data_IF_983851680640
#
_entry.id   IF_983851680640
#
_cell.length_a   1.000
_cell.length_b   1.000
_cell.length_c   1.000
_cell.angle_alpha   90.00
_cell.angle_beta   90.00
_cell.angle_gamma   90.00
#
_symmetry.space_group_name_H-M   'P 1'
#
loop_
_entity.id
_entity.type
_entity.pdbx_description
1 polymer ?
#
# COMPACT_ATOMS: atom_id res chain seq x y z
N UNK A 1 53.68 2.31 42.69
CA UNK A 1 52.38 1.54 43.44
C UNK A 1 51.71 1.22 42.32
N UNK A 2 51.00 0.44 42.14
CA UNK A 2 49.92 -0.22 41.71
C UNK A 2 49.53 0.42 40.13
N UNK A 3 49.37 -0.34 39.06
CA UNK A 3 48.30 -1.64 39.75
C UNK A 3 48.77 -2.69 37.98
N UNK A 4 48.61 -4.06 38.17
CA UNK A 4 48.27 -5.37 37.38
C UNK A 4 47.36 -5.35 36.72
N UNK A 5 47.52 -6.04 35.62
CA UNK A 5 46.16 -7.37 34.97
C UNK A 5 47.02 -7.76 33.38
N UNK A 6 47.76 -8.68 33.21
CA UNK A 6 47.62 -10.05 32.38
C UNK A 6 46.89 -9.87 31.05
N UNK A 7 47.42 -9.60 30.26
CA UNK A 7 47.45 -10.55 28.55
C UNK A 7 47.67 -11.45 28.29
N UNK A 8 47.09 -12.60 27.54
CA UNK A 8 47.29 -13.21 26.88
C UNK A 8 47.36 -15.66 27.14
N UNK A 9 46.79 -15.93 26.33
CA UNK A 9 46.84 -17.01 25.76
C UNK A 9 45.65 -17.29 25.08
N UNK A 10 46.84 -17.53 23.77
CA UNK A 10 46.16 -18.70 22.40
C UNK A 10 45.80 -19.80 22.24
N UNK A 11 44.43 -20.16 21.81
CA UNK A 11 44.50 -21.84 21.49
C UNK A 11 43.97 -21.92 20.12
N UNK A 12 44.79 -22.41 19.54
CA UNK A 12 44.77 -22.78 18.28
C UNK A 12 44.10 -24.37 17.84
N UNK A 13 43.03 -24.96 17.26
CA UNK A 13 42.83 -26.13 17.04
C UNK A 13 42.14 -26.12 15.87
N UNK A 14 42.32 -27.01 14.61
CA UNK A 14 41.54 -27.38 13.51
C UNK A 14 40.98 -28.87 13.55
N UNK A 15 40.03 -29.02 12.62
CA UNK A 15 39.81 -30.18 11.87
C UNK A 15 37.97 -30.03 11.42
N UNK A 16 38.39 -31.09 10.47
CA UNK A 16 37.73 -31.00 9.20
C UNK A 16 36.75 -31.61 9.11
N UNK A 17 35.81 -31.36 7.60
CA UNK A 17 34.85 -32.16 7.34
C UNK A 17 33.28 -32.20 8.31
N UNK A 18 32.38 -31.83 7.04
CA UNK A 18 31.47 -32.44 6.20
C UNK A 18 30.65 -32.01 5.43
N UNK A 19 30.44 -32.12 4.62
CA UNK A 19 29.30 -31.29 3.30
C UNK A 19 27.65 -32.58 3.60
N UNK A 20 26.65 -31.57 3.19
CA UNK A 20 25.66 -31.28 2.66
C UNK A 20 24.60 -30.71 3.60
N UNK A 21 23.73 -30.83 2.20
CA UNK A 21 22.98 -29.53 1.25
C UNK A 21 21.79 -28.58 1.84
N UNK A 22 21.91 -27.80 1.68
CA UNK A 22 20.94 -26.54 2.48
C UNK A 22 20.32 -26.26 1.39
N UNK A 23 18.87 -27.56 0.97
CA UNK A 23 18.03 -26.85 0.22
C UNK A 23 17.38 -25.09 0.24
N UNK A 24 16.79 -24.55 -1.16
CA UNK A 24 16.73 -23.42 -1.35
C UNK A 24 15.26 -22.87 -0.29
N UNK A 25 15.61 -21.99 0.22
CA UNK A 25 14.87 -21.78 0.75
C UNK A 25 14.37 -19.56 0.29
N UNK A 26 14.14 -19.35 -0.65
CA UNK A 26 13.79 -17.95 -0.91
C UNK A 26 12.98 -17.36 0.21
N UNK A 27 13.57 -17.27 1.67
CA UNK A 27 13.31 -16.59 2.48
C UNK A 27 14.13 -14.98 2.17
N UNK A 28 13.18 -14.14 1.60
CA UNK A 28 13.86 -12.76 1.81
C UNK A 28 13.18 -12.27 3.03
N UNK A 29 14.13 -11.98 3.97
CA UNK A 29 14.40 -11.82 4.96
C UNK A 29 14.72 -10.18 4.93
N UNK A 30 13.78 -9.33 4.94
CA UNK A 30 14.30 -7.93 5.11
C UNK A 30 13.88 -7.68 6.34
N UNK A 31 15.38 -6.77 6.82
CA UNK A 31 16.14 -6.36 7.73
C UNK A 31 15.60 -5.54 9.10
N UNK A 32 15.55 -5.53 10.18
CA UNK A 32 15.24 -4.85 11.00
C UNK A 32 15.16 -3.72 11.87
N UNK A 33 15.57 -2.50 11.31
CA UNK A 33 15.44 -1.35 11.45
C UNK A 33 15.38 -0.13 9.85
N UNK A 34 14.16 -0.35 9.80
CA UNK A 34 14.01 0.37 8.69
C UNK A 34 13.50 1.90 9.27
N UNK A 35 14.23 3.03 9.36
CA UNK A 35 13.99 3.84 9.92
C UNK A 35 12.72 5.02 9.26
N UNK A 36 11.81 5.47 10.44
CA UNK A 36 10.37 5.19 10.76
C UNK A 36 9.82 6.29 9.72
N UNK A 37 10.03 6.27 8.08
CA UNK A 37 9.65 7.20 7.15
C UNK A 37 8.70 7.65 7.11
N UNK A 38 7.96 8.55 6.85
CA UNK A 38 6.42 8.64 5.89
C UNK A 38 5.96 7.16 5.53
N UNK A 39 4.41 7.32 5.78
CA UNK A 39 4.49 6.22 5.16
C UNK A 39 3.65 6.81 3.59
N UNK A 40 3.42 5.53 2.86
CA UNK A 40 3.16 5.92 1.67
C UNK A 40 1.08 6.70 2.11
N UNK A 41 0.98 7.36 0.79
CA UNK A 41 -0.33 8.09 0.47
C UNK A 41 -1.17 7.00 -0.06
N UNK A 42 -2.35 6.31 0.59
CA UNK A 42 -3.18 5.59 -0.20
C UNK A 42 -4.44 6.04 -0.94
N UNK A 43 -4.52 5.83 -2.41
CA UNK A 43 -5.36 6.93 -3.37
C UNK A 43 -5.86 5.13 -3.85
N UNK A 44 -7.54 5.62 -4.00
CA UNK A 44 -8.60 5.15 -3.88
C UNK A 44 -9.20 5.66 -5.01
N UNK A 45 -9.59 5.09 -6.12
CA UNK A 45 -10.59 5.81 -7.12
C UNK A 45 -11.71 4.20 -7.15
N UNK A 46 -13.17 4.80 -7.26
CA UNK A 46 -14.55 3.94 -7.51
C UNK A 46 -14.24 4.69 -8.76
N UNK A 47 -14.68 3.52 -10.02
CA UNK A 47 -14.81 3.37 -11.30
C UNK A 47 -15.73 2.76 -11.72
N UNK A 48 -16.68 3.15 -12.73
CA UNK A 48 -16.82 1.71 -13.98
C UNK A 48 -17.11 2.40 -15.33
N UNK A 49 -17.03 0.85 -15.89
CA UNK A 49 -16.98 1.09 -17.42
C UNK A 49 -18.49 1.74 -17.69
N UNK A 50 -19.45 1.88 -17.49
CA UNK A 50 -20.66 2.64 -17.83
C UNK A 50 -20.75 3.26 -17.37
N UNK A 51 -20.11 4.55 -16.83
CA UNK A 51 -19.80 5.76 -15.99
C UNK A 51 -18.73 6.62 -17.44
N UNK A 52 -19.23 7.32 -18.42
CA UNK A 52 -18.88 7.97 -19.39
C UNK A 52 -17.46 9.13 -19.15
N UNK A 53 -16.92 9.29 -17.79
CA UNK A 53 -15.93 9.98 -17.16
C UNK A 53 -14.62 9.30 -16.85
N UNK A 54 -15.49 8.54 -16.53
CA UNK A 54 -14.35 7.41 -15.70
C UNK A 54 -12.73 6.96 -16.06
N UNK A 55 -12.93 6.57 -17.36
CA UNK A 55 -11.83 6.18 -18.37
C UNK A 55 -10.78 7.75 -17.71
N UNK A 56 -11.24 8.51 -17.94
CA UNK A 56 -10.17 10.22 -17.68
C UNK A 56 -9.28 9.90 -16.10
N UNK A 57 -10.09 9.25 -15.19
CA UNK A 57 -9.88 9.26 -14.00
C UNK A 57 -8.69 7.86 -13.89
N UNK A 58 -9.27 7.11 -14.35
CA UNK A 58 -8.86 6.00 -14.60
C UNK A 58 -7.26 5.65 -15.23
N UNK A 59 -6.91 6.83 -16.16
CA UNK A 59 -5.87 6.98 -16.85
C UNK A 59 -4.80 7.95 -15.66
N UNK A 60 -5.50 8.70 -15.61
CA UNK A 60 -4.87 9.52 -14.08
C UNK A 60 -3.96 8.27 -13.02
N UNK A 61 -5.17 7.70 -12.47
CA UNK A 61 -4.77 6.71 -11.96
C UNK A 61 -3.76 5.73 -12.63
N UNK A 62 -3.50 5.17 -13.31
CA UNK A 62 -2.49 4.66 -14.00
C UNK A 62 -1.44 5.22 -14.67
N UNK A 63 -1.15 6.55 -14.58
CA UNK A 63 -0.28 7.35 -14.78
C UNK A 63 0.54 7.51 -13.01
N UNK A 64 -0.40 7.67 -12.34
CA UNK A 64 0.22 7.60 -10.64
C UNK A 64 1.04 6.19 -10.22
N UNK A 65 0.43 5.49 -10.77
CA UNK A 65 0.31 4.00 -10.33
C UNK A 65 1.64 3.34 -11.25
N UNK A 66 2.14 3.94 -12.37
CA UNK A 66 3.46 4.16 -13.16
C UNK A 66 4.46 4.64 -12.35
N UNK A 67 4.21 5.46 -11.60
CA UNK A 67 5.16 6.48 -10.89
C UNK A 67 5.19 7.54 -11.66
N UNK A 68 4.92 7.61 -12.87
CA UNK A 68 4.94 8.89 -13.90
C UNK A 68 4.97 10.61 -12.76
N UNK A 69 4.48 10.28 -12.00
CA UNK A 69 4.50 11.64 -10.79
C UNK A 69 5.04 11.50 -9.86
N UNK A 70 6.38 10.59 -9.46
CA UNK A 70 6.98 10.65 -8.45
C UNK A 70 7.98 11.22 -8.11
N UNK A 71 8.37 11.99 -8.63
CA UNK A 71 9.11 13.63 -8.14
C UNK A 71 8.39 14.10 -8.18
N UNK A 72 7.15 14.70 -8.25
CA UNK A 72 6.05 15.41 -8.21
C UNK A 72 5.83 15.09 -6.61
N UNK A 73 5.40 14.06 -5.99
CA UNK A 73 5.13 13.56 -4.77
C UNK A 73 5.78 13.07 -3.38
N UNK A 74 6.87 13.54 -4.21
CA UNK A 74 8.65 12.91 -3.23
C UNK A 74 9.19 14.33 -2.73
N UNK A 75 8.90 15.35 -3.46
CA UNK A 75 9.52 16.38 -3.10
C UNK A 75 11.18 16.78 -3.66
N UNK A 76 11.12 17.33 -4.54
CA UNK A 76 12.59 17.84 -4.91
C UNK A 76 13.26 19.26 -3.89
N UNK A 77 13.55 19.16 -2.35
CA UNK A 77 14.03 20.08 -1.96
C UNK A 77 15.46 19.67 -1.86
N UNK A 78 16.27 20.73 -1.90
CA UNK A 78 17.71 20.51 -1.56
C UNK A 78 18.17 19.36 -0.70
N UNK A 79 17.76 18.91 -0.20
CA UNK A 79 18.06 17.56 0.76
C UNK A 79 17.98 16.41 0.52
N UNK A 80 17.27 16.10 -0.82
CA UNK A 80 16.83 14.53 -1.54
C UNK A 80 15.83 14.04 -0.64
N UNK A 81 14.68 14.95 -0.51
CA UNK A 81 13.74 14.18 0.13
C UNK A 81 13.22 13.05 -0.07
N UNK A 82 12.99 11.97 1.44
CA UNK A 82 12.25 10.84 1.66
C UNK A 82 10.58 10.84 1.60
N UNK A 83 10.47 11.47 0.48
CA UNK A 83 8.77 11.23 0.13
C UNK A 83 8.30 10.04 -0.17
N UNK A 84 7.89 9.62 0.85
CA UNK A 84 6.89 8.26 0.23
C UNK A 84 5.79 7.82 -1.30
N UNK A 85 5.31 7.23 -1.45
CA UNK A 85 5.02 6.69 -2.55
C UNK A 85 3.83 6.78 -2.46
N UNK A 86 2.83 7.52 -3.67
CA UNK A 86 1.56 6.93 -3.56
C UNK A 86 1.20 5.19 -4.31
N UNK A 87 -0.06 5.05 -3.14
CA UNK A 87 -0.47 3.54 -3.42
C UNK A 87 -1.71 4.03 -3.83
N UNK A 88 -2.14 3.16 -5.20
CA UNK A 88 -3.26 3.44 -5.79
C UNK A 88 -3.95 2.18 -6.15
N UNK A 89 -5.20 2.12 -5.32
CA UNK A 89 -6.40 0.66 -5.74
C UNK A 89 -7.00 1.30 -6.43
N UNK A 90 -8.02 0.64 -7.18
CA UNK A 90 -8.88 1.18 -8.04
C UNK A 90 -10.26 -0.30 -7.74
N UNK A 91 -11.80 0.33 -7.46
CA UNK A 91 -12.39 -0.45 -7.48
C UNK A 91 -14.28 -0.06 -8.37
N UNK A 92 -13.99 -0.97 -9.45
CA UNK A 92 -14.86 -1.07 -10.22
C UNK A 92 -16.48 -1.15 -9.17
N UNK A 93 -17.32 -0.47 -9.21
CA UNK A 93 -18.55 -0.42 -8.82
C UNK A 93 -19.62 -0.88 -9.84
N UNK A 94 -20.55 -1.57 -9.29
CA UNK A 94 -21.67 -2.38 -9.96
C UNK A 94 -23.25 -1.84 -10.35
N UNK A 95 -23.31 -0.38 -9.73
CA UNK A 95 -24.60 0.48 -10.23
C UNK A 95 -24.72 1.34 -11.06
N UNK A 96 -23.87 1.13 -12.12
CA UNK A 96 -24.00 1.96 -13.34
C UNK A 96 -24.87 0.45 -14.38
N UNK A 97 -24.31 -1.12 -13.69
CA UNK A 97 -25.17 -2.24 -14.87
C UNK A 97 -25.92 -2.05 -15.52
N UNK A 98 -27.26 -1.20 -14.61
CA UNK A 98 -28.55 -0.70 -15.19
C UNK A 98 -28.61 -0.73 -16.41
N UNK A 99 -27.65 -0.08 -17.02
CA UNK A 99 -27.62 0.97 -18.28
C UNK A 99 -27.54 -0.17 -18.99
N UNK A 100 -26.95 -1.64 -19.34
CA UNK A 100 -26.92 -2.74 -20.18
C UNK A 100 -25.77 -2.85 -19.98
N UNK A 101 -24.33 -2.16 -19.99
CA UNK A 101 -23.36 -3.12 -20.51
C UNK A 101 -22.66 -3.15 -18.99
N UNK A 102 -22.41 -4.57 -18.39
CA UNK A 102 -22.13 -4.98 -16.78
C UNK A 102 -20.96 -5.03 -17.11
N UNK A 103 -20.26 -4.35 -16.47
CA UNK A 103 -18.42 -4.04 -16.20
C UNK A 103 -18.26 -5.24 -15.46
N UNK A 104 -17.47 -5.88 -15.99
CA UNK A 104 -16.49 -7.00 -15.44
C UNK A 104 -15.82 -7.09 -15.05
N UNK A 105 -15.36 -5.81 -13.94
CA UNK A 105 -14.84 -6.00 -13.04
C UNK A 105 -15.65 -5.11 -11.60
N UNK A 106 -16.89 -4.76 -12.34
CA UNK A 106 -17.61 -4.69 -11.12
C UNK A 106 -18.12 -5.70 -10.25
N UNK A 107 -18.39 -4.95 -8.53
CA UNK A 107 -18.30 -5.59 -7.57
C UNK A 107 -19.57 -4.86 -6.84
N UNK A 108 -20.52 -5.57 -5.65
CA UNK A 108 -21.01 -4.82 -5.05
C UNK A 108 -20.33 -4.39 -4.02
N UNK A 109 -19.77 -5.12 -3.79
CA UNK A 109 -18.57 -5.25 -2.58
C UNK A 109 -17.89 -3.67 -2.92
N UNK A 110 -17.79 -3.34 -3.99
CA UNK A 110 -17.11 -1.61 -3.97
C UNK A 110 -18.06 -1.24 -4.16
N UNK A 111 -19.75 -1.08 -4.52
CA UNK A 111 -20.63 -0.03 -4.31
C UNK A 111 -20.29 0.19 -2.50
N UNK A 112 -20.35 -1.12 -2.16
CA UNK A 112 -20.63 -1.11 -0.33
C UNK A 112 -19.33 0.10 0.45
N UNK A 113 -18.07 -0.39 -0.26
CA UNK A 113 -17.19 0.34 0.16
C UNK A 113 -17.37 1.89 0.12
N UNK A 114 -17.87 2.44 -1.03
CA UNK A 114 -17.88 3.63 -1.91
C UNK A 114 -19.21 4.39 -0.70
N UNK A 115 -20.04 3.31 -0.55
CA UNK A 115 -21.28 4.09 0.53
C UNK A 115 -20.70 4.16 1.71
N UNK A 116 -19.85 3.52 2.57
CA UNK A 116 -18.97 3.48 3.68
C UNK A 116 -18.31 4.91 3.77
N UNK A 117 -17.48 5.30 2.81
CA UNK A 117 -16.59 6.27 2.05
C UNK A 117 -18.02 7.94 2.48
N UNK A 118 -19.46 7.02 1.68
CA UNK A 118 -19.92 8.46 1.82
C UNK A 118 -20.47 8.93 2.91
N UNK A 119 -21.01 7.94 3.88
CA UNK A 119 -21.51 7.80 5.13
C UNK A 119 -20.12 8.70 6.25
N UNK A 120 -19.10 8.06 6.15
CA UNK A 120 -17.93 8.53 6.87
C UNK A 120 -17.39 9.86 6.47
N UNK A 121 -17.65 10.51 5.15
CA UNK A 121 -17.17 11.92 4.63
C UNK A 121 -18.34 12.86 4.90
N UNK A 122 -19.61 12.53 5.30
CA UNK A 122 -20.61 13.25 5.15
C UNK A 122 -21.52 13.93 3.86
N UNK A 123 -21.40 13.09 2.85
CA UNK A 123 -21.50 13.29 1.63
C UNK A 123 -22.96 12.74 1.18
N UNK A 124 -23.52 13.80 -0.07
CA UNK A 124 -24.67 13.33 -0.24
C UNK A 124 -25.42 12.70 -1.01
N UNK A 125 -24.21 12.15 -1.44
CA UNK A 125 -24.45 10.94 -2.68
C UNK A 125 -23.38 10.08 -3.57
N UNK A 126 -23.43 9.16 -3.93
CA UNK A 126 -22.85 8.08 -4.49
C UNK A 126 -22.64 8.74 -5.97
N UNK A 127 -21.52 8.63 -6.48
CA UNK A 127 -20.84 9.13 -8.00
C UNK A 127 -19.82 8.43 -8.65
N UNK A 128 -19.63 8.63 -9.87
CA UNK A 128 -18.25 8.00 -9.98
C UNK A 128 -18.14 9.08 -11.38
N UNK A 129 -16.18 8.91 -11.73
CA UNK A 129 -15.45 8.85 -10.55
C UNK A 129 -15.59 9.68 -9.05
N UNK A 130 -14.77 8.76 -8.30
CA UNK A 130 -14.90 9.03 -6.84
C UNK A 130 -13.25 8.98 -6.87
N UNK A 131 -12.53 9.82 -5.97
CA UNK A 131 -11.31 10.00 -5.32
C UNK A 131 -11.33 9.67 -4.35
N UNK A 132 -10.52 9.06 -3.23
CA UNK A 132 -10.79 9.10 -1.85
C UNK A 132 -9.18 8.99 -1.12
N UNK A 133 -8.90 10.18 -0.84
CA UNK A 133 -7.09 10.18 -0.05
C UNK A 133 -7.34 9.86 1.25
N UNK A 134 -6.10 8.92 1.55
CA UNK A 134 -6.11 8.61 3.18
C UNK A 134 -7.40 7.98 3.40
N UNK A 135 -8.29 7.70 3.25
CA UNK A 135 -9.84 7.56 3.59
C UNK A 135 -10.35 8.67 4.25
N UNK A 136 -9.98 9.85 4.28
CA UNK A 136 -9.79 11.42 4.82
C UNK A 136 -10.44 12.28 4.05
N UNK A 137 -10.12 12.68 2.53
CA UNK A 137 -10.75 13.45 1.76
C UNK A 137 -11.45 13.00 0.66
N UNK A 138 -12.03 13.17 -0.53
CA UNK A 138 -12.28 13.18 -1.67
C UNK A 138 -12.48 14.00 -2.56
N UNK A 139 -11.93 13.65 -3.81
CA UNK A 139 -12.17 14.17 -4.91
C UNK A 139 -13.20 14.17 -5.96
N UNK A 140 -13.89 14.85 -6.57
CA UNK A 140 -15.00 14.59 -7.65
C UNK A 140 -14.71 14.99 -9.00
N UNK A 141 -13.70 15.85 -9.42
CA UNK A 141 -12.79 16.16 -10.47
C UNK A 141 -11.55 14.54 -10.66
N UNK A 142 -11.12 14.69 -11.87
CA UNK A 142 -10.23 14.41 -12.60
C UNK A 142 -8.60 14.95 -12.99
N UNK A 143 -8.59 15.82 -12.41
CA UNK A 143 -7.42 16.80 -12.63
C UNK A 143 -6.53 16.23 -11.74
N UNK A 144 -5.01 16.50 -12.50
CA UNK A 144 -3.96 16.25 -11.95
C UNK A 144 -3.46 17.00 -10.94
N UNK A 145 -3.29 18.23 -11.03
CA UNK A 145 -2.57 19.08 -10.10
C UNK A 145 -3.71 19.10 -8.82
N UNK A 146 -4.90 18.72 -8.90
CA UNK A 146 -5.66 18.68 -7.49
C UNK A 146 -5.37 17.37 -6.95
N UNK A 147 -5.66 16.41 -7.37
CA UNK A 147 -5.03 14.63 -7.39
C UNK A 147 -3.40 14.89 -6.45
N UNK A 148 -2.62 15.61 -7.36
CA UNK A 148 -1.04 15.33 -6.87
C UNK A 148 -0.72 16.96 -5.46
N UNK A 149 -1.70 17.91 -5.44
CA UNK A 149 -1.57 18.72 -4.07
C UNK A 149 -2.39 17.67 -3.00
N UNK A 150 -3.48 17.38 -3.38
CA UNK A 150 -4.17 16.55 -2.16
C UNK A 150 -3.23 15.74 -1.59
N UNK A 151 -2.23 14.72 -2.40
CA UNK A 151 -1.35 13.57 -2.25
C UNK A 151 -0.48 14.27 -1.57
N UNK A 152 -0.07 15.22 -1.81
CA UNK A 152 0.96 16.34 -0.97
C UNK A 152 0.70 16.80 0.53
N UNK A 153 -0.20 17.06 0.57
CA UNK A 153 -1.36 17.48 1.73
C UNK A 153 -1.53 16.68 2.47
N UNK A 154 -2.02 15.33 2.31
CA UNK A 154 -2.69 14.47 2.38
C UNK A 154 -1.39 13.83 4.00
N UNK A 155 -1.93 13.80 4.73
CA UNK A 155 -1.51 13.34 6.13
C UNK A 155 -0.97 12.05 6.21
N UNK A 156 0.72 12.13 6.78
CA UNK A 156 1.06 10.97 6.44
C UNK A 156 1.29 10.39 8.04
N UNK A 157 1.51 8.91 8.26
CA UNK A 157 1.56 8.05 9.16
C UNK A 157 2.88 7.42 8.67
N UNK A 158 3.39 7.07 9.84
CA UNK A 158 4.91 6.21 10.35
C UNK A 158 4.20 4.39 9.47
N UNK A 159 4.91 4.08 8.56
CA UNK A 159 4.89 2.84 8.27
C UNK A 159 4.53 1.94 9.52
N UNK A 160 3.89 0.95 9.87
CA UNK A 160 4.43 0.13 10.71
C UNK A 160 5.37 -0.68 10.27
N UNK A 161 5.90 -0.80 11.62
CA UNK A 161 7.18 -2.02 11.28
C UNK A 161 6.88 -3.64 11.66
N UNK A 162 5.89 -4.08 10.45
CA UNK A 162 5.13 -5.35 10.57
C UNK A 162 6.23 -5.81 8.97
N UNK A 163 6.28 -6.93 9.15
CA UNK A 163 7.20 -8.04 8.34
C UNK A 163 5.74 -8.61 8.34
N UNK A 164 5.69 -8.99 6.80
CA UNK A 164 4.89 -9.84 6.35
C UNK A 164 5.32 -10.89 5.53
N UNK A 165 5.20 -11.47 5.48
CA UNK A 165 5.64 -13.25 4.76
C UNK A 165 4.34 -13.75 4.59
N UNK A 166 4.68 -14.20 3.51
CA UNK A 166 3.97 -14.78 2.25
C UNK A 166 4.07 -16.69 1.74
N UNK A 167 2.87 -17.18 2.37
CA UNK A 167 2.94 -18.81 1.74
C UNK A 167 1.80 -19.07 1.16
N UNK A 168 1.94 -20.13 -0.05
CA UNK A 168 0.57 -20.33 -0.87
C UNK A 168 0.91 -22.02 -0.36
N UNK A 169 -0.10 -22.08 0.50
CA UNK A 169 0.13 -23.96 0.54
C UNK A 169 -0.73 -24.48 -0.21
N UNK A 170 -1.45 -23.67 -1.03
CA UNK A 170 -2.26 -24.66 -2.35
C UNK A 170 -2.31 -23.75 -3.68
N UNK A 171 -2.90 -24.33 -4.06
CA UNK A 171 -3.55 -23.35 -5.65
C UNK A 171 -4.65 -22.14 -5.63
N UNK A 172 -5.39 -22.49 -4.55
CA UNK A 172 -6.20 -21.38 -4.32
C UNK A 172 -6.15 -21.28 -2.49
N UNK A 173 -5.57 -21.07 -2.13
CA UNK A 173 -4.59 -20.34 -0.53
C UNK A 173 -3.76 -19.71 -0.57
N UNK A 174 -3.52 -18.56 -0.40
CA UNK A 174 -2.40 -17.43 0.05
C UNK A 174 -2.80 -17.39 1.72
N UNK A 175 -1.36 -17.98 2.19
CA UNK A 175 -1.51 -17.67 4.05
C UNK A 175 -0.74 -16.26 3.81
N UNK A 176 -1.38 -15.05 4.40
CA UNK A 176 -0.87 -13.58 4.72
C UNK A 176 -0.13 -14.07 6.65
N UNK A 177 1.12 -14.13 6.72
CA UNK A 177 1.32 -13.43 8.17
C UNK A 177 2.16 -11.93 8.47
N UNK A 178 1.04 -11.74 9.36
CA UNK A 178 2.19 -10.26 9.91
C UNK A 178 2.50 -10.16 10.90
N UNK A 179 3.54 -10.14 11.51
CA UNK A 179 4.39 -9.75 12.47
C UNK A 179 5.11 -8.79 12.64
N UNK A 180 5.16 -8.08 13.70
CA UNK A 180 5.79 -6.88 14.44
C UNK A 180 5.10 -5.83 15.49
N UNK A 181 6.11 -4.94 15.83
CA UNK A 181 5.80 -4.23 16.88
C UNK A 181 4.54 -2.40 16.58
N UNK A 182 3.10 -2.81 17.17
CA UNK A 182 2.13 -1.81 17.06
C UNK A 182 2.69 -0.65 18.20
N UNK A 183 3.37 0.49 17.29
CA UNK A 183 4.11 1.53 17.87
C UNK A 183 2.93 2.61 18.34
N UNK A 184 1.44 2.68 18.15
CA UNK A 184 0.56 2.84 18.34
C UNK A 184 0.09 3.23 19.19
N UNK A 185 -0.93 4.19 19.96
CA UNK A 185 -1.73 3.79 20.76
C UNK A 185 -3.22 3.98 19.88
N UNK A 186 -3.45 2.39 20.57
CA UNK A 186 -4.91 1.75 19.48
C UNK A 186 -6.29 2.35 20.80
N UNK A 187 -6.77 3.08 20.45
CA UNK A 187 -8.06 2.95 21.17
C UNK A 187 -8.71 1.75 21.63
N UNK A 188 -10.04 3.13 22.10
CA UNK A 188 -11.07 1.96 23.02
C UNK A 188 -11.38 0.54 21.65
N UNK A 189 -11.36 0.94 20.37
CA UNK A 189 -12.02 0.43 19.50
C UNK A 189 -11.10 -0.57 18.40
N UNK A 190 -9.95 -0.68 18.64
CA UNK A 190 -9.35 -1.60 18.24
C UNK A 190 -8.38 -0.88 17.37
N UNK A 191 -7.68 -2.01 15.99
CA UNK A 191 -6.89 -2.09 14.69
C UNK A 191 -7.57 -3.00 13.71
N UNK A 192 -8.00 -2.11 12.79
CA UNK A 192 -8.36 -2.91 11.78
C UNK A 192 -7.00 -3.16 10.73
N UNK A 193 -6.87 -4.35 10.24
CA UNK A 193 -5.65 -4.71 9.77
C UNK A 193 -6.42 -5.31 8.18
N UNK A 194 -6.13 -4.31 7.03
CA UNK A 194 -6.91 -4.74 5.90
C UNK A 194 -5.85 -5.19 4.74
N UNK A 195 -6.26 -6.03 4.24
CA UNK A 195 -5.25 -6.91 3.14
C UNK A 195 -6.27 -6.26 2.00
N UNK A 196 -5.50 -6.02 1.17
CA UNK A 196 -6.26 -5.86 -0.74
C UNK A 196 -5.03 -6.86 -1.42
N UNK A 197 -5.80 -7.71 -1.97
CA UNK A 197 -5.39 -8.18 -3.54
C UNK A 197 -6.20 -7.75 -4.66
N UNK A 198 -5.12 -7.30 -5.23
CA UNK A 198 -5.34 -6.36 -6.97
C UNK A 198 -4.56 -6.97 -8.25
N UNK A 199 -4.85 -6.72 -9.21
CA UNK A 199 -4.33 -6.80 -10.27
C UNK A 199 -3.87 -5.50 -11.19
N UNK A 200 -3.07 -6.14 -11.95
CA UNK A 200 -2.35 -4.59 -12.59
C UNK A 200 -2.74 -5.29 -13.94
N UNK A 201 -2.53 -3.95 -14.59
CA UNK A 201 -2.38 -4.47 -16.38
C UNK A 201 -4.30 -5.28 -16.69
N UNK A 202 -5.10 -4.94 -16.00
CA UNK A 202 -6.38 -5.19 -16.68
C UNK A 202 -6.83 -4.43 -18.08
N UNK A 203 -7.42 -4.95 -18.99
CA UNK A 203 -7.86 -4.26 -19.76
C UNK A 203 -8.85 -5.29 -20.60
N UNK A 204 -9.88 -4.27 -20.80
CA UNK A 204 -11.23 -4.98 -21.33
C UNK A 204 -10.92 -4.36 -23.49
N UNK A 205 -11.59 -5.30 -24.23
CA UNK A 205 -11.33 -5.47 -25.82
C UNK A 205 -12.20 -3.97 -25.87
#
# INVERSE_FOLDING_TARGET
>A
MSHRLFACFRGKKSSSSTSKPNSGNNSAAVSDDVPAGDGPVLVQLFSSQGCKTSPAAEMLMSRLGRGDFDAQIRGGGEDGGSGSPAMVLVFHVDYWDYKGWKDPYGSSQWTVRQKAYVEALNLDTMFTPQLVIQGRSQLVDNEEENLLKSIVEAPRFPSPAFKASFQRPTSETLQVSLTGALRMKVDGNGLDIMVALYETGLVTD
#
